data_IF_455331513482
#
_entry.id   IF_455331513482
#
_cell.length_a   1.000
_cell.length_b   1.000
_cell.length_c   1.000
_cell.angle_alpha   90.00
_cell.angle_beta   90.00
_cell.angle_gamma   90.00
#
_symmetry.space_group_name_H-M   'P 1'
#
loop_
_entity.id
_entity.type
_entity.pdbx_description
1 polymer ?
#
# COMPACT_ATOMS: atom_id res chain seq x y z
N UNK A 1 15.22 36.31 2.19
CA UNK A 1 15.72 35.20 2.36
C UNK A 1 14.42 34.34 2.93
N UNK A 2 13.91 33.25 2.48
CA UNK A 2 13.57 32.23 2.98
C UNK A 2 13.74 31.00 3.44
N UNK A 3 13.41 31.02 4.56
CA UNK A 3 13.94 29.93 5.67
C UNK A 3 13.59 28.08 5.13
N UNK A 4 14.44 27.50 4.24
CA UNK A 4 14.29 26.09 3.51
C UNK A 4 15.00 25.47 4.76
N UNK A 5 14.38 24.42 5.25
CA UNK A 5 14.85 23.40 6.16
C UNK A 5 14.31 22.64 7.06
N UNK A 6 13.21 23.22 7.76
CA UNK A 6 12.26 22.89 8.74
C UNK A 6 11.16 22.10 8.73
N UNK A 7 10.21 21.89 6.82
CA UNK A 7 9.65 21.16 7.17
C UNK A 7 9.24 19.89 7.01
N UNK A 8 10.40 19.38 6.31
CA UNK A 8 10.65 18.09 5.91
C UNK A 8 10.83 17.03 7.02
N UNK A 9 11.66 17.54 7.77
CA UNK A 9 12.21 16.66 8.79
C UNK A 9 10.80 16.18 9.98
N UNK A 10 9.81 17.20 10.25
CA UNK A 10 8.58 17.27 11.18
C UNK A 10 7.93 16.47 10.69
N UNK A 11 7.38 16.33 9.39
CA UNK A 11 6.51 15.18 8.71
C UNK A 11 7.20 13.39 9.07
N UNK A 12 8.41 13.18 8.81
CA UNK A 12 8.77 12.19 9.27
C UNK A 12 8.70 11.42 11.04
N UNK A 13 9.11 12.88 11.84
CA UNK A 13 8.80 12.78 13.37
C UNK A 13 7.25 12.37 13.68
N UNK A 14 6.34 13.08 13.03
CA UNK A 14 4.85 12.87 13.18
C UNK A 14 4.23 11.71 12.87
N UNK A 15 4.77 10.95 11.89
CA UNK A 15 4.78 9.29 11.14
C UNK A 15 5.11 8.64 12.79
N UNK A 16 6.20 8.80 13.57
CA UNK A 16 6.90 8.00 14.21
C UNK A 16 6.35 7.66 15.39
N UNK A 17 5.11 9.01 16.17
CA UNK A 17 4.85 9.34 16.91
C UNK A 17 3.17 8.56 16.91
N UNK A 18 2.67 9.16 15.65
CA UNK A 18 1.55 8.10 15.93
C UNK A 18 1.19 6.44 15.59
N UNK A 19 2.93 5.61 14.78
CA UNK A 19 2.74 4.84 14.67
C UNK A 19 3.11 3.93 16.19
N UNK A 20 4.00 4.78 16.40
CA UNK A 20 4.28 4.02 18.27
C UNK A 20 2.40 4.36 18.98
N UNK A 21 2.31 5.25 18.92
CA UNK A 21 0.71 5.02 19.51
C UNK A 21 -0.48 4.17 18.90
N UNK A 22 -0.16 3.94 17.60
CA UNK A 22 -0.92 3.09 16.74
C UNK A 22 -0.62 1.44 17.29
N UNK A 23 0.95 1.21 17.01
CA UNK A 23 1.08 -0.10 18.00
C UNK A 23 0.86 -0.74 19.43
N UNK A 24 0.40 0.95 20.07
CA UNK A 24 0.36 0.50 21.35
C UNK A 24 -1.04 0.17 21.68
N UNK A 25 -1.91 0.84 20.71
CA UNK A 25 -3.60 0.59 20.41
C UNK A 25 -3.63 -0.93 19.80
N UNK A 26 -2.99 -1.52 18.97
CA UNK A 26 -3.13 -3.03 18.90
C UNK A 26 -2.88 -4.35 19.87
N UNK A 27 -1.79 -3.71 20.09
CA UNK A 27 -1.17 -4.29 21.91
C UNK A 27 -2.62 -4.60 22.72
N UNK A 28 -3.58 -3.73 22.35
CA UNK A 28 -4.72 -3.64 23.73
C UNK A 28 -6.36 -4.32 22.50
N UNK A 29 -5.70 -4.77 21.38
CA UNK A 29 -6.92 -5.39 20.65
C UNK A 29 -6.78 -7.11 21.10
N UNK A 30 -7.70 -7.39 21.61
CA UNK A 30 -8.07 -9.25 21.80
C UNK A 30 -7.05 -10.12 20.47
N UNK A 31 -5.74 -10.51 21.00
CA UNK A 31 -5.30 -11.51 20.28
C UNK A 31 -6.50 -12.69 19.39
N UNK A 32 -7.05 -12.09 18.02
CA UNK A 32 -7.46 -13.09 17.42
C UNK A 32 -6.88 -14.24 17.45
N UNK A 33 -6.91 -15.32 17.86
CA UNK A 33 -6.26 -16.85 17.07
C UNK A 33 -6.74 -16.66 15.47
N UNK A 34 -5.73 -16.17 14.75
CA UNK A 34 -5.69 -16.54 13.45
C UNK A 34 -4.90 -17.87 12.94
N UNK A 35 -6.58 -18.45 12.86
CA UNK A 35 -7.29 -20.30 12.60
C UNK A 35 -5.76 -20.69 11.47
N UNK A 36 -5.72 -19.79 10.58
CA UNK A 36 -5.24 -20.69 8.73
C UNK A 36 -4.23 -19.67 8.54
N UNK A 37 -3.19 -20.41 8.37
CA UNK A 37 -2.23 -19.46 7.55
C UNK A 37 -2.52 -18.63 6.44
N UNK A 38 -1.26 -17.50 6.44
CA UNK A 38 -1.46 -16.66 5.68
C UNK A 38 0.13 -16.61 4.27
N UNK A 39 -0.58 -16.70 3.20
CA UNK A 39 0.60 -16.40 2.17
C UNK A 39 0.32 -15.21 1.68
N UNK A 40 1.48 -14.32 1.62
CA UNK A 40 1.43 -13.07 0.86
C UNK A 40 2.32 -13.19 -0.22
N UNK A 41 1.78 -12.53 -1.13
CA UNK A 41 1.75 -12.12 -2.82
C UNK A 41 2.32 -10.43 -2.88
N UNK A 42 3.34 -10.03 -2.98
CA UNK A 42 3.38 -8.86 -3.87
C UNK A 42 3.06 -8.55 -4.81
N UNK A 43 2.29 -6.99 -5.59
CA UNK A 43 2.30 -7.25 -6.72
C UNK A 43 2.37 -5.42 -7.08
N UNK A 44 3.42 -5.29 -7.58
CA UNK A 44 4.17 -3.65 -8.46
C UNK A 44 4.45 -4.14 -9.37
N UNK A 45 4.83 -2.84 -9.94
CA UNK A 45 5.13 -2.61 -11.59
C UNK A 45 6.55 -3.12 -12.21
N UNK A 46 7.39 -2.93 -10.64
CA UNK A 46 8.66 -3.53 -11.41
C UNK A 46 9.20 -4.93 -11.13
N UNK A 47 7.95 -5.65 -10.59
CA UNK A 47 8.20 -7.38 -10.10
C UNK A 47 8.34 -7.89 -11.78
N UNK A 48 9.22 -9.06 -11.75
CA UNK A 48 9.79 -10.03 -12.70
C UNK A 48 8.27 -10.67 -12.65
N UNK A 49 8.13 -10.75 -14.38
CA UNK A 49 6.71 -11.22 -15.20
C UNK A 49 6.28 -12.74 -14.39
N UNK A 50 7.19 -13.63 -14.05
CA UNK A 50 7.26 -14.91 -13.49
C UNK A 50 6.30 -14.36 -12.04
N UNK A 51 6.92 -13.88 -11.53
CA UNK A 51 6.47 -13.51 -10.23
C UNK A 51 5.22 -12.79 -9.82
N UNK A 52 4.90 -11.48 -11.24
CA UNK A 52 3.41 -11.48 -11.11
C UNK A 52 2.72 -12.39 -11.64
N UNK A 53 3.05 -13.23 -12.29
CA UNK A 53 2.11 -14.24 -12.93
C UNK A 53 1.39 -15.60 -11.51
N UNK A 54 2.20 -15.79 -10.49
CA UNK A 54 2.18 -16.96 -9.34
C UNK A 54 0.66 -15.95 -9.20
N UNK A 55 0.29 -14.88 -8.91
CA UNK A 55 -1.27 -14.33 -7.93
C UNK A 55 -2.30 -15.30 -8.98
N UNK A 56 -2.09 -15.49 -10.15
CA UNK A 56 -3.35 -15.62 -11.27
C UNK A 56 -3.53 -17.65 -11.07
N UNK A 57 -2.25 -18.27 -10.82
CA UNK A 57 -1.96 -19.70 -11.13
C UNK A 57 -2.35 -19.99 -9.29
N UNK A 58 -2.28 -19.60 -8.05
CA UNK A 58 -2.53 -19.42 -6.89
C UNK A 58 -3.42 -19.42 -6.60
N UNK A 59 -4.84 -20.64 -6.45
CA UNK A 59 -5.52 -21.04 -6.00
C UNK A 59 -5.16 -21.07 -4.29
N UNK A 60 -5.94 -20.57 -3.41
CA UNK A 60 -6.02 -21.07 -2.07
C UNK A 60 -5.84 -22.43 -1.75
N UNK A 61 -4.98 -23.42 -1.10
CA UNK A 61 -5.32 -24.42 -0.46
C UNK A 61 -6.92 -23.91 0.61
N UNK A 62 -7.80 -25.28 1.32
CA UNK A 62 -8.53 -25.23 2.10
C UNK A 62 -8.48 -24.60 3.19
N UNK A 63 -7.02 -24.67 3.74
CA UNK A 63 -6.57 -23.95 5.00
C UNK A 63 -5.42 -22.89 4.84
N UNK A 64 -5.51 -22.19 3.58
CA UNK A 64 -4.74 -20.96 3.45
C UNK A 64 -5.34 -20.23 3.55
N UNK A 65 -5.15 -18.63 3.78
CA UNK A 65 -5.29 -17.32 3.10
C UNK A 65 -4.27 -16.68 2.28
N UNK A 66 -4.18 -16.44 1.06
CA UNK A 66 -4.14 -15.48 0.14
C UNK A 66 -4.46 -14.10 0.56
N UNK A 67 -3.10 -12.99 0.51
CA UNK A 67 -2.87 -11.86 1.26
C UNK A 67 -2.01 -10.80 -0.48
N UNK A 68 -2.77 -10.71 -1.08
CA UNK A 68 -1.69 -9.58 -2.15
C UNK A 68 -1.98 -7.75 -1.41
N UNK A 69 -0.30 -8.03 -1.41
CA UNK A 69 -0.20 -6.23 -1.20
C UNK A 69 0.74 -5.76 -2.30
N UNK A 70 -0.67 -4.78 -2.69
CA UNK A 70 -0.22 -4.12 -4.44
C UNK A 70 -0.11 -2.74 -4.15
N UNK A 71 0.43 -2.11 -5.16
CA UNK A 71 0.22 -0.95 -5.28
C UNK A 71 -0.94 -0.93 -6.47
N UNK A 72 -1.17 0.41 -7.19
CA UNK A 72 -1.93 0.82 -7.76
C UNK A 72 -2.20 0.10 -9.49
N UNK A 73 -0.65 -0.51 -9.43
CA UNK A 73 -1.26 -1.98 -10.48
C UNK A 73 -2.51 -2.42 -10.37
N UNK A 74 -2.82 -3.39 -9.03
CA UNK A 74 -4.02 -3.75 -9.60
C UNK A 74 -5.34 -2.78 -9.36
N UNK A 75 -5.24 -1.72 -9.33
CA UNK A 75 -6.21 -1.11 -10.16
C UNK A 75 -7.00 -0.95 -11.56
N UNK A 76 -5.79 -1.21 -12.48
CA UNK A 76 -5.89 -1.33 -13.56
C UNK A 76 -6.14 -2.75 -14.04
N UNK A 77 -7.00 -2.73 -14.62
CA UNK A 77 -8.04 -3.83 -15.71
C UNK A 77 -7.51 -5.74 -15.47
N UNK A 78 -6.89 -6.28 -14.28
CA UNK A 78 -5.93 -6.88 -13.71
C UNK A 78 -6.73 -8.06 -12.77
N UNK A 79 -7.78 -8.56 -12.53
CA UNK A 79 -8.74 -9.59 -12.29
C UNK A 79 -7.92 -10.05 -11.80
N UNK A 80 -8.11 -10.65 -10.51
CA UNK A 80 -6.53 -11.36 -9.28
C UNK A 80 -8.43 -12.40 -9.16
N UNK A 81 -8.02 -13.52 -9.27
CA UNK A 81 -9.65 -14.40 -8.79
C UNK A 81 -8.94 -14.71 -7.32
N UNK A 82 -10.30 -15.34 -6.75
CA UNK A 82 -10.65 -14.93 -5.58
C UNK A 82 -10.31 -14.08 -4.45
N UNK A 83 -10.50 -12.82 -4.98
CA UNK A 83 -10.34 -11.74 -4.29
C UNK A 83 -11.75 -11.89 -3.43
N UNK A 84 -11.89 -11.90 -2.11
CA UNK A 84 -13.28 -11.78 -1.42
C UNK A 84 -13.46 -10.29 -1.14
N UNK A 85 -11.92 -9.42 -0.38
CA UNK A 85 -11.45 -8.58 0.54
C UNK A 85 -10.87 -7.38 -0.64
N UNK A 86 -10.96 -6.18 -0.09
CA UNK A 86 -9.99 -5.07 -0.38
C UNK A 86 -9.70 -4.70 0.79
N UNK A 87 -8.58 -3.58 0.93
CA UNK A 87 -8.00 -2.79 1.98
C UNK A 87 -7.58 -1.84 1.07
N UNK A 88 -7.95 -1.10 1.40
CA UNK A 88 -7.42 0.41 0.18
C UNK A 88 -6.95 1.08 1.18
N UNK A 89 -5.71 1.99 1.62
CA UNK A 89 -4.79 2.94 2.41
C UNK A 89 -5.30 4.52 1.69
N UNK A 90 -6.12 5.04 0.64
CA UNK A 90 -6.41 5.82 0.21
C UNK A 90 -5.39 6.65 0.36
N UNK A 91 -4.60 6.38 -0.36
CA UNK A 91 -3.26 6.98 -0.70
C UNK A 91 -2.91 6.33 -1.69
N UNK A 92 -2.08 7.03 -2.93
CA UNK A 92 -1.16 6.81 -4.13
C UNK A 92 0.29 7.50 -3.96
N UNK A 93 0.91 7.27 -4.62
CA UNK A 93 2.32 8.15 -5.03
C UNK A 93 1.97 8.33 -6.30
N UNK A 94 2.13 9.89 -6.53
CA UNK A 94 2.43 10.72 -7.97
C UNK A 94 3.28 11.31 -8.40
N UNK A 95 3.88 10.89 -9.37
CA UNK A 95 5.11 11.95 -9.99
C UNK A 95 4.48 13.25 -10.61
N UNK A 96 5.04 14.29 -9.12
CA UNK A 96 4.98 15.74 -9.83
C UNK A 96 5.92 16.64 -10.59
N UNK A 97 5.22 17.09 -11.91
CA UNK A 97 5.95 18.18 -12.28
C UNK A 97 6.14 19.45 -12.16
N UNK A 98 7.28 20.07 -11.46
CA UNK A 98 7.55 21.40 -10.95
C UNK A 98 8.21 22.51 -12.22
N UNK A 99 6.99 23.40 -12.66
CA UNK A 99 7.16 23.86 -13.83
C UNK A 99 8.48 25.27 -14.04
N UNK A 100 8.84 25.43 -12.32
CA UNK A 100 9.85 26.26 -12.38
C UNK A 100 11.17 25.96 -12.37
N UNK A 101 11.39 24.45 -11.76
CA UNK A 101 12.79 24.11 -12.04
C UNK A 101 12.72 22.72 -13.12
N UNK A 102 11.93 22.47 -13.61
CA UNK A 102 12.18 21.88 -14.55
C UNK A 102 11.91 20.22 -14.15
N UNK A 103 12.23 19.99 -12.94
CA UNK A 103 12.33 18.63 -12.13
C UNK A 103 11.10 18.08 -11.77
N UNK A 104 11.54 16.53 -11.69
CA UNK A 104 9.87 15.70 -11.54
C UNK A 104 10.43 15.43 -10.10
N UNK A 105 9.78 15.27 -8.66
CA UNK A 105 9.25 14.85 -7.50
C UNK A 105 8.25 13.38 -8.15
N UNK A 106 8.60 12.66 -6.43
CA UNK A 106 7.58 11.61 -5.65
C UNK A 106 6.79 12.47 -4.41
N UNK A 107 5.63 12.61 -4.89
CA UNK A 107 4.84 12.73 -3.52
C UNK A 107 3.50 11.84 -3.31
N UNK A 108 2.97 11.54 -1.93
CA UNK A 108 2.07 10.72 -1.46
C UNK A 108 1.07 11.96 -1.61
N UNK A 109 -0.28 11.22 -2.28
CA UNK A 109 -1.18 12.34 -2.12
C UNK A 109 -2.58 11.62 -1.62
N UNK A 110 -3.88 11.68 -1.45
CA UNK A 110 -4.86 11.01 -1.26
C UNK A 110 -5.29 10.45 -2.59
N UNK A 111 -5.84 9.32 -2.65
CA UNK A 111 -6.60 8.96 -3.90
C UNK A 111 -8.18 9.69 -3.97
N UNK A 112 -8.31 10.09 -5.47
CA UNK A 112 -9.68 10.17 -5.75
C UNK A 112 -10.94 9.28 -5.17
N UNK A 113 -11.79 10.02 -5.19
CA UNK A 113 -13.46 8.92 -5.02
C UNK A 113 -13.85 7.65 -5.58
N UNK A 114 -13.36 8.35 -7.16
CA UNK A 114 -13.12 7.69 -8.35
C UNK A 114 -12.05 6.25 -8.14
N UNK A 115 -11.31 6.24 -7.77
CA UNK A 115 -10.16 5.49 -7.65
C UNK A 115 -10.53 4.67 -6.65
N UNK A 116 -10.61 5.24 -5.45
CA UNK A 116 -11.55 4.04 -3.71
C UNK A 116 -12.61 3.48 -4.56
N UNK A 117 -13.42 3.28 -5.52
CA UNK A 117 -15.01 2.46 -5.93
C UNK A 117 -14.19 1.61 -7.19
N UNK A 118 -13.36 1.67 -7.58
CA UNK A 118 -13.19 0.62 -8.93
C UNK A 118 -12.40 -0.46 -7.97
#
# INVERSE_FOLDING_TARGET
>A
IEPKGEAETDMYKYKDLNARKFFQELETYKKIEVTKPLRVLPLYALLPPEQQSLIFKCAPNEDERIVVVATNVAETSLTIPNVRYVVDCGREKIKKYNTQTGAFTFAISFISKASAEQ
#
